data_IF_537967352777
#
_entry.id   IF_537967352777
#
_cell.length_a   1.000
_cell.length_b   1.000
_cell.length_c   1.000
_cell.angle_alpha   90.00
_cell.angle_beta   90.00
_cell.angle_gamma   90.00
#
_symmetry.space_group_name_H-M   'P 1'
#
loop_
_entity.id
_entity.type
_entity.pdbx_description
1 polymer ?
#
# COMPACT_ATOMS: atom_id res chain seq x y z
N UNK A 1 36.10 -65.73 1.98
CA UNK A 1 35.44 -65.21 3.42
C UNK A 1 36.33 -64.46 3.82
N UNK A 2 35.59 -63.12 4.41
CA UNK A 2 35.80 -61.78 4.88
C UNK A 2 35.67 -60.80 3.71
N UNK A 3 34.68 -59.82 3.55
CA UNK A 3 33.84 -58.90 4.61
C UNK A 3 34.72 -57.76 4.34
N UNK A 4 34.76 -56.75 4.23
CA UNK A 4 33.87 -55.65 4.14
C UNK A 4 34.86 -54.40 5.05
N UNK A 5 34.83 -53.50 5.56
CA UNK A 5 33.98 -51.88 5.77
C UNK A 5 35.04 -50.98 5.07
N UNK A 6 34.24 -50.05 4.39
CA UNK A 6 34.03 -48.34 4.33
C UNK A 6 34.76 -48.05 4.31
N UNK A 7 34.18 -47.09 2.71
CA UNK A 7 34.87 -46.28 2.37
C UNK A 7 34.35 -44.86 3.41
N UNK A 8 35.54 -43.82 3.52
CA UNK A 8 35.50 -42.42 3.20
C UNK A 8 33.79 -41.73 3.17
N UNK A 9 33.21 -41.46 4.16
CA UNK A 9 32.41 -40.75 3.86
C UNK A 9 32.83 -39.05 4.28
N UNK A 10 32.50 -38.61 2.98
CA UNK A 10 32.94 -37.16 2.87
C UNK A 10 31.52 -36.29 3.40
N UNK A 11 32.67 -35.16 4.40
CA UNK A 11 31.67 -34.45 4.96
C UNK A 11 31.08 -33.22 3.61
N UNK A 12 29.63 -33.37 3.36
CA UNK A 12 29.29 -32.66 2.30
C UNK A 12 28.24 -31.39 3.45
N UNK A 13 29.25 -30.90 3.93
CA UNK A 13 28.52 -29.57 4.30
C UNK A 13 28.82 -28.15 3.21
N UNK A 14 28.08 -28.29 2.22
CA UNK A 14 28.03 -27.04 1.27
C UNK A 14 26.92 -26.21 1.00
N UNK A 15 26.65 -24.98 1.01
CA UNK A 15 26.21 -24.13 0.77
C UNK A 15 24.65 -24.04 0.10
N UNK A 16 24.14 -23.41 1.41
CA UNK A 16 22.41 -23.86 1.03
C UNK A 16 22.21 -21.68 1.12
N UNK A 17 23.21 -20.83 1.13
CA UNK A 17 23.05 -19.30 1.55
C UNK A 17 23.12 -18.52 0.23
N UNK A 18 23.11 -18.68 -0.92
CA UNK A 18 23.51 -18.49 -1.84
C UNK A 18 21.97 -17.52 -2.11
N UNK A 19 21.08 -18.57 -1.87
CA UNK A 19 19.74 -18.75 -2.98
C UNK A 19 18.76 -17.96 -2.10
N UNK A 20 18.94 -17.74 -0.98
CA UNK A 20 17.72 -16.44 0.23
C UNK A 20 18.12 -15.29 0.04
N UNK A 21 19.52 -14.72 -0.22
CA UNK A 21 19.89 -13.24 -0.33
C UNK A 21 19.22 -12.67 -1.55
N UNK A 22 18.90 -13.92 -2.69
CA UNK A 22 18.31 -13.18 -3.88
C UNK A 22 16.52 -13.09 -3.66
N UNK A 23 16.39 -13.80 -3.25
CA UNK A 23 14.69 -13.62 -2.80
C UNK A 23 13.99 -12.75 -1.48
N UNK A 24 15.22 -12.30 -0.20
CA UNK A 24 14.82 -11.33 0.24
C UNK A 24 14.65 -9.96 -0.44
N UNK A 25 15.98 -9.51 -1.39
CA UNK A 25 16.13 -8.62 -1.52
C UNK A 25 14.67 -8.19 -3.01
N UNK A 26 14.57 -9.78 -3.54
CA UNK A 26 13.33 -9.94 -4.59
C UNK A 26 12.11 -8.93 -3.97
N UNK A 27 11.62 -9.96 -2.87
CA UNK A 27 10.20 -10.04 -2.41
C UNK A 27 10.22 -8.06 -1.64
N UNK A 28 11.44 -7.45 -1.21
CA UNK A 28 11.31 -6.10 -0.70
C UNK A 28 11.34 -5.23 -1.98
N UNK A 29 11.56 -5.33 -3.04
CA UNK A 29 11.50 -4.51 -3.91
C UNK A 29 10.58 -4.71 -4.78
N UNK A 30 9.76 -5.82 -4.75
CA UNK A 30 8.82 -5.93 -5.42
C UNK A 30 7.39 -5.23 -4.75
N UNK A 31 7.61 -5.21 -3.36
CA UNK A 31 6.34 -5.00 -2.18
C UNK A 31 6.63 -3.71 -1.93
N UNK A 32 7.86 -3.11 -2.12
CA UNK A 32 7.85 -1.43 -2.19
C UNK A 32 6.92 -1.02 -3.72
N UNK A 33 7.41 -1.29 -4.90
CA UNK A 33 6.89 -1.16 -5.93
C UNK A 33 5.53 -1.30 -5.82
N UNK A 34 5.18 -1.94 -5.36
CA UNK A 34 2.95 -2.40 -5.20
C UNK A 34 2.97 -1.38 -4.15
N UNK A 35 3.68 -0.86 -3.21
CA UNK A 35 3.00 0.15 -2.22
C UNK A 35 3.52 1.80 -2.78
N UNK A 36 4.32 1.90 -3.46
CA UNK A 36 4.30 3.16 -4.46
C UNK A 36 3.49 3.17 -5.67
N UNK A 37 3.38 2.21 -6.27
CA UNK A 37 2.12 2.13 -7.35
C UNK A 37 0.97 2.31 -7.16
N UNK A 38 0.37 1.85 -5.93
CA UNK A 38 -1.27 1.72 -5.16
C UNK A 38 -1.28 3.51 -4.78
N UNK A 39 -0.31 3.89 -4.21
CA UNK A 39 0.02 5.60 -4.14
C UNK A 39 -0.38 6.24 -6.07
N UNK A 40 0.39 5.97 -6.45
CA UNK A 40 0.46 6.67 -7.94
C UNK A 40 -0.15 6.83 -8.25
N UNK A 41 -1.42 5.33 -8.76
CA UNK A 41 -2.68 5.13 -9.30
C UNK A 41 -3.86 5.98 -8.67
N UNK A 42 -4.09 7.09 -7.78
CA UNK A 42 -4.82 7.84 -7.44
C UNK A 42 -4.20 9.33 -6.93
N UNK A 43 -2.85 9.12 -6.63
CA UNK A 43 -2.35 10.74 -6.57
C UNK A 43 -3.06 11.54 -8.25
N UNK A 44 -3.23 10.89 -8.87
CA UNK A 44 -3.74 12.64 -9.84
C UNK A 44 -5.43 12.53 -9.30
N UNK A 45 -6.27 11.98 -8.38
CA UNK A 45 -7.38 11.61 -8.46
C UNK A 45 -7.71 12.94 -6.99
N UNK A 46 -6.16 12.85 -6.50
CA UNK A 46 -6.71 13.99 -5.23
C UNK A 46 -7.65 15.21 -5.44
N UNK A 47 -6.76 15.91 -6.28
CA UNK A 47 -7.89 17.12 -6.55
C UNK A 47 -9.50 16.60 -6.84
N UNK A 48 -9.55 15.56 -7.31
CA UNK A 48 -11.24 15.13 -7.46
C UNK A 48 -11.94 15.14 -6.61
N UNK A 49 -11.13 14.79 -5.37
CA UNK A 49 -11.92 14.54 -4.39
C UNK A 49 -12.45 15.71 -3.51
N UNK A 50 -11.71 16.56 -3.22
CA UNK A 50 -11.84 18.08 -2.88
C UNK A 50 -12.82 18.42 -3.82
N UNK A 51 -12.80 18.85 -5.24
CA UNK A 51 -14.07 19.41 -6.44
C UNK A 51 -15.19 18.16 -6.02
N UNK A 52 -15.24 16.89 -5.73
CA UNK A 52 -16.69 16.22 -5.46
C UNK A 52 -17.35 17.08 -4.03
N UNK A 53 -16.24 16.71 -3.36
CA UNK A 53 -16.64 17.81 -1.76
C UNK A 53 -17.69 18.66 -2.12
N UNK A 54 -17.23 19.91 -2.95
CA UNK A 54 -17.85 21.22 -2.88
C UNK A 54 -18.57 20.85 -3.73
N UNK A 55 -18.92 20.16 -4.73
CA UNK A 55 -20.29 19.54 -5.95
C UNK A 55 -21.25 19.30 -4.48
N UNK A 56 -20.98 18.15 -3.91
CA UNK A 56 -22.32 17.99 -2.88
C UNK A 56 -22.37 19.08 -2.10
N UNK A 57 -21.46 19.81 -1.67
CA UNK A 57 -21.91 20.93 -0.81
C UNK A 57 -22.77 21.53 -1.40
N UNK A 58 -22.53 22.21 -2.58
CA UNK A 58 -23.69 22.71 -3.28
C UNK A 58 -24.85 22.08 -3.38
N UNK A 59 -24.39 20.98 -4.18
CA UNK A 59 -26.20 20.18 -4.14
C UNK A 59 -26.82 20.31 -2.63
N UNK A 60 -26.19 19.77 -1.82
CA UNK A 60 -27.57 19.83 -0.22
C UNK A 60 -27.92 20.82 -0.02
N UNK A 61 -27.08 22.44 -0.68
CA UNK A 61 -27.49 23.71 0.22
C UNK A 61 -29.13 24.16 -0.76
N UNK A 62 -28.76 22.97 -1.86
CA UNK A 62 -30.57 23.50 -2.62
C UNK A 62 -31.42 22.59 -2.80
N UNK A 63 -31.12 20.92 -2.36
CA UNK A 63 -31.83 20.21 -1.77
C UNK A 63 -32.52 20.58 -0.83
N UNK A 64 -34.08 20.79 -1.28
CA UNK A 64 -34.88 20.58 -0.17
C UNK A 64 -35.47 18.80 0.36
N UNK A 65 -34.68 18.14 0.19
CA UNK A 65 -35.42 16.68 0.16
C UNK A 65 -34.33 16.20 1.90
N UNK A 66 -35.01 16.36 2.89
CA UNK A 66 -34.34 15.86 4.03
C UNK A 66 -33.81 14.76 3.92
N UNK A 67 -34.52 13.26 3.27
CA UNK A 67 -33.51 11.89 3.56
C UNK A 67 -32.12 12.12 2.59
N UNK A 68 -31.97 13.07 1.72
CA UNK A 68 -30.45 12.89 0.85
C UNK A 68 -30.03 14.22 1.93
N UNK A 69 -29.98 14.52 2.38
CA UNK A 69 -29.01 15.69 3.62
C UNK A 69 -28.51 14.26 4.22
N UNK A 70 -28.74 13.81 5.11
CA UNK A 70 -27.95 12.24 5.18
C UNK A 70 -26.71 11.66 4.80
N UNK A 71 -26.84 11.29 2.84
CA UNK A 71 -26.18 10.99 2.17
C UNK A 71 -25.01 12.22 1.71
N UNK A 72 -25.37 13.02 1.79
CA UNK A 72 -24.34 13.78 1.17
C UNK A 72 -23.41 14.23 2.29
N UNK A 73 -24.29 14.15 3.60
CA UNK A 73 -22.59 14.43 4.72
C UNK A 73 -21.66 12.97 4.43
N UNK A 74 -22.82 12.02 4.64
CA UNK A 74 -21.96 10.58 4.89
C UNK A 74 -21.01 10.65 3.24
N UNK A 75 -21.42 10.94 2.23
CA UNK A 75 -20.55 11.11 1.05
C UNK A 75 -19.12 12.12 1.20
N UNK A 76 -19.54 13.17 1.67
CA UNK A 76 -18.49 14.11 2.28
C UNK A 76 -17.40 13.64 3.35
N UNK A 77 -17.69 13.32 4.44
CA UNK A 77 -16.99 12.39 5.25
C UNK A 77 -16.09 11.47 4.65
N UNK A 78 -16.66 10.36 4.19
CA UNK A 78 -16.11 9.15 3.14
C UNK A 78 -14.95 10.48 1.92
N UNK A 79 -15.11 11.37 1.25
CA UNK A 79 -14.00 12.04 0.72
C UNK A 79 -12.72 12.60 1.30
N UNK A 80 -13.56 12.93 2.68
CA UNK A 80 -12.43 13.52 3.71
C UNK A 80 -11.88 12.44 4.10
N UNK A 81 -12.19 11.54 4.49
CA UNK A 81 -11.68 10.35 5.22
C UNK A 81 -10.70 9.89 4.29
N UNK A 82 -11.21 9.37 2.88
CA UNK A 82 -9.76 9.01 1.88
C UNK A 82 -8.44 10.16 1.60
N UNK A 83 -9.00 11.40 1.99
CA UNK A 83 -8.07 12.32 1.71
C UNK A 83 -6.91 12.46 2.74
N UNK A 84 -7.38 11.79 4.04
CA UNK A 84 -6.62 11.74 5.75
C UNK A 84 -5.88 10.69 5.57
N UNK A 85 -6.48 9.21 4.91
CA UNK A 85 -6.10 7.99 4.29
C UNK A 85 -4.91 8.41 3.63
N UNK A 86 -4.87 9.18 2.68
CA UNK A 86 -3.58 9.80 1.88
C UNK A 86 -2.42 10.07 2.65
N UNK A 87 -2.56 11.14 3.47
CA UNK A 87 -1.82 12.08 3.94
C UNK A 87 -1.35 11.36 4.90
N UNK A 88 -1.84 10.28 5.43
CA UNK A 88 -1.48 9.51 7.21
C UNK A 88 -0.42 8.34 6.41
N UNK A 89 -0.53 7.84 5.26
CA UNK A 89 -0.06 6.61 4.96
C UNK A 89 1.11 7.32 4.50
N UNK A 90 1.24 8.50 3.27
CA UNK A 90 2.90 9.44 2.82
C UNK A 90 3.55 9.66 4.00
N UNK A 91 2.61 9.91 5.17
CA UNK A 91 3.32 10.48 6.97
C UNK A 91 4.46 9.39 7.09
N UNK A 92 3.65 8.57 7.45
CA UNK A 92 4.11 6.98 8.30
C UNK A 92 5.21 6.74 7.14
N UNK A 93 4.49 6.46 5.91
CA UNK A 93 5.84 5.64 5.04
C UNK A 93 6.83 6.02 5.28
N UNK A 94 6.71 7.58 4.82
CA UNK A 94 7.92 8.32 4.91
C UNK A 94 9.09 8.15 5.98
N UNK A 95 8.36 8.16 6.94
CA UNK A 95 8.90 7.74 8.61
C UNK A 95 9.73 6.51 8.73
N UNK A 96 9.33 5.52 8.39
CA UNK A 96 9.28 4.31 8.38
C UNK A 96 10.63 3.77 7.28
N UNK A 97 10.16 4.55 5.75
CA UNK A 97 11.30 3.92 4.67
C UNK A 97 11.35 5.01 4.27
N UNK A 98 12.61 6.61 4.80
CA UNK A 98 12.91 7.46 4.29
C UNK A 98 13.76 7.83 3.24
N UNK A 99 14.63 6.22 2.89
CA UNK A 99 14.83 6.03 1.93
C UNK A 99 14.32 5.13 0.29
N UNK A 100 13.08 5.04 0.85
CA UNK A 100 12.22 4.35 -0.05
C UNK A 100 12.82 4.24 -1.97
N UNK A 101 13.21 5.47 -1.96
CA UNK A 101 13.65 5.80 -3.70
C UNK A 101 14.87 5.54 -3.40
N UNK A 102 15.91 5.19 -2.62
CA UNK A 102 17.12 4.66 -2.80
C UNK A 102 17.36 3.34 -3.56
N UNK A 103 18.63 3.40 -4.27
CA UNK A 103 19.49 2.48 -5.25
C UNK A 103 19.83 1.54 -4.31
N UNK A 104 20.16 2.12 -2.76
CA UNK A 104 20.68 1.13 -1.85
C UNK A 104 20.62 -0.77 -1.86
N UNK A 105 21.73 -1.65 -1.64
CA UNK A 105 21.63 -2.75 -1.97
C UNK A 105 21.65 -2.62 -0.16
N UNK A 106 20.39 -3.19 0.78
CA UNK A 106 20.48 -3.88 2.16
C UNK A 106 21.34 -4.73 2.66
N UNK A 107 21.41 -5.19 3.86
CA UNK A 107 21.96 -6.39 4.06
C UNK A 107 20.47 -7.16 4.65
N UNK A 108 21.09 -8.65 4.24
CA UNK A 108 19.84 -9.75 5.04
C UNK A 108 18.73 -8.95 5.80
N UNK A 109 19.67 -8.97 7.11
CA UNK A 109 18.98 -8.94 8.02
C UNK A 109 18.49 -7.62 8.37
N UNK A 110 18.92 -6.61 7.71
CA UNK A 110 17.56 -5.37 7.17
C UNK A 110 16.47 -5.34 6.56
N UNK A 111 16.91 -6.51 5.65
CA UNK A 111 15.09 -7.13 4.78
C UNK A 111 14.81 -7.70 5.52
N UNK A 112 15.33 -8.69 6.47
CA UNK A 112 13.96 -9.42 6.79
C UNK A 112 13.25 -8.83 8.09
N UNK A 113 14.04 -7.70 8.73
CA UNK A 113 13.25 -6.59 9.73
C UNK A 113 12.42 -5.77 9.02
N UNK A 114 12.54 -5.08 8.04
CA UNK A 114 11.91 -4.28 6.70
C UNK A 114 10.73 -4.80 6.01
N UNK A 115 10.99 -5.61 5.61
CA UNK A 115 10.09 -6.54 4.24
C UNK A 115 8.54 -6.93 5.12
N UNK A 116 8.40 -7.32 6.87
CA UNK A 116 6.88 -7.22 6.90
C UNK A 116 6.45 -6.02 7.14
N UNK A 117 6.72 -5.08 7.54
CA UNK A 117 6.80 -3.39 7.63
C UNK A 117 6.37 -2.88 6.47
N UNK A 118 6.78 -3.00 5.36
CA UNK A 118 6.89 -3.14 3.79
C UNK A 118 5.94 -3.92 3.40
N UNK A 119 5.19 -5.06 3.65
CA UNK A 119 3.77 -5.55 3.30
C UNK A 119 3.08 -5.15 4.12
N UNK A 120 3.01 -4.06 5.47
CA UNK A 120 2.14 -4.20 6.02
C UNK A 120 1.49 -2.43 5.47
N UNK A 121 2.67 -1.83 5.28
CA UNK A 121 2.35 -0.56 4.33
C UNK A 121 1.94 -0.44 3.25
N UNK A 122 2.04 -1.86 2.44
CA UNK A 122 1.49 -2.15 0.94
C UNK A 122 0.40 -2.36 0.91
N UNK A 123 -0.49 -3.32 2.17
CA UNK A 123 -2.01 -3.53 2.34
C UNK A 123 -2.62 -2.21 2.83
N UNK A 124 -2.07 -1.36 3.67
CA UNK A 124 -2.54 0.06 4.19
C UNK A 124 -2.31 1.39 2.62
N UNK A 125 -1.76 1.21 1.90
CA UNK A 125 -1.58 1.61 0.29
C UNK A 125 -2.47 1.27 -0.68
N UNK A 126 -3.22 0.22 -0.66
CA UNK A 126 -3.95 -0.75 -1.27
C UNK A 126 -5.11 -0.49 -0.44
N UNK A 127 -5.89 -0.35 0.65
CA UNK A 127 -7.16 -0.16 1.35
C UNK A 127 -7.05 1.65 1.37
N UNK A 128 -6.18 2.57 1.60
CA UNK A 128 -5.92 3.94 0.93
C UNK A 128 -6.84 4.04 -0.48
N UNK A 129 -6.36 3.34 -1.49
CA UNK A 129 -6.63 3.46 -3.01
C UNK A 129 -7.61 3.11 -3.19
N UNK A 130 -8.28 2.04 -2.33
CA UNK A 130 -9.52 1.59 -2.10
C UNK A 130 -10.30 2.81 -1.73
N UNK A 131 -10.41 3.20 -0.59
CA UNK A 131 -11.25 4.41 -0.25
C UNK A 131 -11.15 5.11 -1.01
N UNK A 132 -9.78 5.73 -1.49
CA UNK A 132 -10.34 7.28 -2.89
C UNK A 132 -10.74 6.95 -3.80
N UNK A 133 -11.06 5.58 -4.35
CA UNK A 133 -11.86 5.21 -5.51
C UNK A 133 -13.43 4.87 -5.38
N UNK A 134 -13.61 4.86 -4.13
CA UNK A 134 -14.83 4.21 -3.57
C UNK A 134 -15.64 5.30 -3.47
N UNK A 135 -14.84 6.43 -2.40
CA UNK A 135 -15.32 7.27 -2.06
C UNK A 135 -15.96 8.54 -3.61
N UNK A 136 -14.68 8.36 -4.12
CA UNK A 136 -14.93 8.84 -5.58
C UNK A 136 -16.43 8.34 -6.27
N UNK A 137 -16.51 7.10 -6.80
CA UNK A 137 -17.50 6.43 -7.21
C UNK A 137 -18.97 6.68 -6.71
N UNK A 138 -18.90 6.90 -5.13
CA UNK A 138 -20.21 7.14 -4.74
C UNK A 138 -20.30 8.27 -4.43
N UNK A 139 -19.47 9.23 -4.56
CA UNK A 139 -19.66 10.88 -4.88
C UNK A 139 -20.56 10.84 -6.35
N UNK A 140 -19.68 10.47 -7.21
CA UNK A 140 -20.11 10.34 -8.32
C UNK A 140 -21.55 10.11 -8.76
N UNK A 141 -21.84 8.79 -8.55
CA UNK A 141 -22.71 8.33 -8.12
C UNK A 141 -24.32 9.29 -7.63
N UNK A 142 -23.88 9.94 -6.52
CA UNK A 142 -24.84 10.31 -5.99
C UNK A 142 -24.76 12.36 -6.51
N UNK A 143 -23.89 13.09 -7.70
CA UNK A 143 -23.92 13.74 -8.36
C UNK A 143 -24.92 13.48 -9.54
N UNK A 144 -24.64 12.22 -10.28
CA UNK A 144 -24.91 11.70 -11.24
C UNK A 144 -24.13 12.04 -12.40
N UNK A 145 -23.13 12.28 -12.30
CA UNK A 145 -21.59 12.45 -12.62
C UNK A 145 -20.89 11.21 -13.41
#
# INVERSE_FOLDING_TARGET
MKKIIIAIGIVLLGFTACKQENKLATDYNETMKEALAAHDAVMPKMGTLGMLREDIKKKAATDTITANQERYQEAIGKLEEAHHLMMNWMKDFSNEFPNALSKEVLSDDVYKEKLPLLKEQAEKAEEMKNAINSSIKNAQELLKK
#
